data_IF_762050640118
#
_entry.id   IF_762050640118
#
_cell.length_a   1.000
_cell.length_b   1.000
_cell.length_c   1.000
_cell.angle_alpha   90.00
_cell.angle_beta   90.00
_cell.angle_gamma   90.00
#
_symmetry.space_group_name_H-M   'P 1'
#
loop_
_entity.id
_entity.type
_entity.pdbx_description
1 polymer ?
#
# COMPACT_ATOMS: atom_id res chain seq x y z
N UNK A 1 3.01 -6.19 21.32
CA UNK A 1 2.83 -7.07 20.01
C UNK A 1 2.56 -5.98 19.14
N UNK A 2 2.19 -4.32 19.36
CA UNK A 2 2.32 -3.54 18.12
C UNK A 2 3.13 -3.25 17.67
N UNK A 3 4.68 -3.13 18.50
CA UNK A 3 6.00 -2.10 17.96
C UNK A 3 6.27 -2.78 16.48
N UNK A 4 6.13 -4.04 16.60
CA UNK A 4 6.72 -4.64 15.66
C UNK A 4 6.24 -4.89 14.07
N UNK A 5 5.09 -4.78 14.01
CA UNK A 5 3.51 -4.54 13.57
C UNK A 5 3.74 -2.99 12.72
N UNK A 6 4.28 -2.54 13.37
CA UNK A 6 4.33 -0.71 13.32
C UNK A 6 5.92 -0.66 12.69
N UNK A 7 6.78 -1.41 12.65
CA UNK A 7 7.84 -0.81 12.13
C UNK A 7 8.07 -1.93 10.47
N UNK A 8 7.01 -2.87 10.32
CA UNK A 8 7.30 -3.49 9.29
C UNK A 8 6.39 -2.56 8.37
N UNK A 9 5.23 -1.91 9.11
CA UNK A 9 4.38 -0.94 7.95
C UNK A 9 4.99 -0.13 7.65
N UNK A 10 6.09 0.64 8.24
CA UNK A 10 7.06 2.02 7.98
C UNK A 10 7.75 1.16 7.12
N UNK A 11 8.35 0.11 6.89
CA UNK A 11 9.25 -0.63 5.93
C UNK A 11 8.59 -0.58 4.54
N UNK A 12 7.25 -1.12 4.84
CA UNK A 12 6.25 -1.25 3.79
C UNK A 12 6.12 -0.12 3.15
N UNK A 13 5.45 1.12 3.57
CA UNK A 13 5.47 2.34 3.01
C UNK A 13 6.26 2.96 2.32
N UNK A 14 7.78 2.82 2.87
CA UNK A 14 9.10 3.33 2.15
C UNK A 14 9.64 2.21 1.01
N UNK A 15 8.77 0.80 0.84
CA UNK A 15 9.27 0.02 0.24
C UNK A 15 8.29 0.69 -1.50
N UNK A 16 6.87 1.23 -0.95
CA UNK A 16 5.87 1.37 -1.60
C UNK A 16 5.97 2.85 -2.32
N UNK A 17 6.45 4.06 -1.33
CA UNK A 17 6.86 4.96 -2.07
C UNK A 17 8.03 4.68 -3.18
N UNK A 18 8.81 4.31 -3.04
CA UNK A 18 10.02 3.83 -3.98
C UNK A 18 9.43 3.06 -5.33
N UNK A 19 9.05 2.28 -5.30
CA UNK A 19 8.22 1.44 -6.51
C UNK A 19 6.82 2.43 -6.99
N UNK A 20 6.15 3.52 -6.16
CA UNK A 20 5.37 4.14 -7.08
C UNK A 20 5.97 5.15 -7.51
N UNK A 21 7.22 5.97 -7.52
CA UNK A 21 8.28 6.67 -8.38
C UNK A 21 8.50 5.82 -9.12
N UNK A 22 9.30 4.36 -9.43
CA UNK A 22 9.80 3.61 -10.30
C UNK A 22 9.04 3.60 -11.73
N UNK A 23 7.81 3.30 -11.27
CA UNK A 23 6.46 3.02 -12.07
C UNK A 23 5.99 4.35 -12.79
N UNK A 24 6.24 5.75 -12.16
CA UNK A 24 5.46 6.66 -12.71
C UNK A 24 7.08 7.13 -13.19
N UNK A 25 7.91 6.91 -13.27
CA UNK A 25 9.19 7.70 -14.70
C UNK A 25 9.31 6.64 -15.80
N UNK A 26 8.70 5.08 -15.22
CA UNK A 26 8.40 4.35 -16.70
C UNK A 26 7.60 4.92 -17.81
N UNK A 27 6.00 5.69 -16.68
CA UNK A 27 5.14 6.05 -17.82
C UNK A 27 5.37 7.70 -18.33
N UNK A 28 6.01 8.20 -17.26
CA UNK A 28 6.66 9.26 -17.81
C UNK A 28 7.62 9.38 -18.80
N UNK A 29 8.28 8.76 -18.80
CA UNK A 29 9.24 8.54 -19.95
C UNK A 29 8.58 8.15 -21.41
N UNK A 30 7.75 7.13 -21.43
CA UNK A 30 6.63 7.13 -22.15
C UNK A 30 5.59 7.86 -22.96
N UNK A 31 5.52 8.77 -22.23
CA UNK A 31 5.05 10.36 -22.56
C UNK A 31 5.77 10.88 -22.90
N UNK A 32 6.98 10.90 -22.86
CA UNK A 32 7.98 11.64 -23.56
C UNK A 32 8.57 12.49 -22.74
N UNK A 33 7.93 12.59 -21.71
CA UNK A 33 7.66 14.13 -20.42
C UNK A 33 9.01 13.30 -19.27
N UNK A 34 9.67 14.05 -18.21
CA UNK A 34 10.39 13.65 -17.25
C UNK A 34 9.61 13.73 -15.73
N UNK A 35 9.93 13.02 -15.05
CA UNK A 35 9.36 12.53 -13.76
C UNK A 35 9.68 13.83 -12.64
N UNK A 36 8.53 14.95 -12.07
CA UNK A 36 8.53 16.07 -11.66
C UNK A 36 8.56 15.77 -10.13
N UNK A 37 8.05 16.61 -9.74
CA UNK A 37 7.96 16.52 -8.26
C UNK A 37 6.88 16.33 -7.82
N UNK A 38 6.64 15.48 -6.39
CA UNK A 38 5.56 14.81 -5.73
C UNK A 38 4.71 16.18 -5.89
N UNK A 39 3.09 16.20 -5.38
CA UNK A 39 1.81 17.27 -5.58
C UNK A 39 1.12 16.70 -4.88
N UNK A 40 1.15 15.25 -4.61
CA UNK A 40 0.24 14.78 -3.70
C UNK A 40 0.76 13.21 -3.10
N UNK A 41 0.46 13.04 -1.65
CA UNK A 41 0.80 11.47 -1.17
C UNK A 41 -0.64 11.13 -0.48
N UNK A 42 -1.21 10.36 -0.60
CA UNK A 42 -2.21 9.83 -0.08
C UNK A 42 -1.78 8.49 0.53
N UNK A 43 -2.07 8.20 1.16
CA UNK A 43 -1.80 6.77 2.13
C UNK A 43 -2.90 6.39 2.47
N UNK A 44 -3.51 4.69 1.69
CA UNK A 44 -4.77 4.16 1.90
C UNK A 44 -4.47 3.43 2.73
N UNK A 45 -4.38 3.57 4.46
CA UNK A 45 -4.42 2.82 5.53
C UNK A 45 -5.40 2.00 5.97
N UNK A 46 -5.44 0.47 5.15
CA UNK A 46 -6.31 -0.29 5.19
C UNK A 46 -6.29 -0.57 6.43
N UNK A 47 -6.47 0.20 7.83
CA UNK A 47 -7.01 -0.73 9.01
C UNK A 47 -7.40 -1.40 8.65
N UNK A 48 -6.74 -2.44 9.65
CA UNK A 48 -7.89 -3.96 9.59
C UNK A 48 -9.10 -3.68 10.48
N UNK A 49 -10.15 -3.72 10.17
CA UNK A 49 -10.90 -3.44 10.54
C UNK A 49 -11.17 -4.69 11.35
N UNK A 50 -11.42 -5.26 12.46
CA UNK A 50 -11.51 -6.45 12.72
C UNK A 50 -12.86 -6.76 12.23
N UNK A 51 -12.83 -7.60 11.54
CA UNK A 51 -14.21 -8.11 10.81
C UNK A 51 -15.00 -9.19 11.32
N UNK A 52 -15.17 -8.02 12.61
CA UNK A 52 -16.08 -8.93 13.69
C UNK A 52 -17.51 -8.85 13.90
N UNK A 53 -18.00 -8.13 12.63
CA UNK A 53 -19.51 -8.54 12.87
C UNK A 53 -19.75 -8.90 11.19
N UNK A 54 -19.33 -9.37 10.38
CA UNK A 54 -19.70 -9.83 9.04
C UNK A 54 -19.46 -11.05 9.11
N UNK A 55 -19.09 -12.50 9.61
CA UNK A 55 -18.40 -13.55 9.42
C UNK A 55 -20.08 -13.96 10.61
N UNK A 56 -21.47 -13.50 10.37
CA UNK A 56 -22.49 -14.09 10.63
C UNK A 56 -23.28 -14.91 9.46
N UNK A 57 -22.62 -13.90 8.09
CA UNK A 57 -23.43 -14.56 7.03
C UNK A 57 -22.33 -15.15 5.71
N UNK A 58 -21.64 -15.31 5.69
CA UNK A 58 -20.66 -15.76 4.43
C UNK A 58 -19.86 -16.90 5.32
N UNK A 59 -20.85 -18.27 5.47
CA UNK A 59 -20.25 -19.34 5.73
C UNK A 59 -19.90 -20.31 4.30
N UNK A 60 -18.56 -19.80 3.38
CA UNK A 60 -18.18 -20.60 2.90
C UNK A 60 -16.59 -19.42 2.56
N UNK A 61 -15.40 -20.52 2.34
CA UNK A 61 -14.17 -20.44 1.74
C UNK A 61 -12.83 -19.30 2.69
N UNK A 62 -12.30 -19.52 3.65
CA UNK A 62 -10.85 -19.39 3.67
C UNK A 62 -10.30 -20.45 5.03
N UNK A 63 -9.14 -21.30 5.39
CA UNK A 63 -8.83 -21.53 6.38
C UNK A 63 -7.87 -20.03 6.91
N UNK A 64 -8.25 -19.45 7.25
CA UNK A 64 -7.32 -18.30 8.22
C UNK A 64 -5.83 -19.70 8.72
N UNK A 65 -4.86 -19.77 7.76
CA UNK A 65 -3.46 -20.07 8.32
C UNK A 65 -3.39 -19.19 9.33
N UNK A 66 -2.77 -19.48 10.45
CA UNK A 66 -2.17 -18.44 11.43
C UNK A 66 -0.68 -18.43 11.24
N UNK A 67 0.22 -17.96 9.87
CA UNK A 67 1.52 -18.25 9.39
C UNK A 67 1.13 -16.52 8.75
N UNK A 68 1.87 -16.34 8.89
CA UNK A 68 2.50 -14.71 8.10
C UNK A 68 1.39 -13.59 8.31
N UNK A 69 1.76 -12.90 9.05
CA UNK A 69 1.09 -11.15 9.29
C UNK A 69 1.51 -10.72 8.06
N UNK A 70 0.78 -10.61 6.82
CA UNK A 70 0.85 -9.73 5.62
C UNK A 70 0.83 -9.12 5.93
N UNK A 71 1.89 -7.22 6.39
CA UNK A 71 1.47 -5.97 6.73
C UNK A 71 1.47 -5.60 4.88
N UNK A 72 0.32 -5.23 4.65
CA UNK A 72 0.13 -4.54 3.50
C UNK A 72 -0.04 -2.45 3.46
N UNK A 73 1.07 -2.20 2.99
CA UNK A 73 0.45 -0.67 2.80
C UNK A 73 0.33 -0.32 1.24
N UNK A 74 -0.96 0.54 1.58
CA UNK A 74 -1.53 1.14 -0.43
C UNK A 74 -1.38 2.88 0.02
N UNK A 75 -0.22 3.42 -1.48
CA UNK A 75 -0.16 4.70 -1.32
C UNK A 75 -0.72 4.55 -2.76
N UNK A 76 -1.55 6.17 -2.72
CA UNK A 76 -1.52 7.20 -3.69
C UNK A 76 -0.87 8.23 -3.91
N UNK A 77 -0.23 8.42 -5.08
CA UNK A 77 1.38 9.27 -4.96
C UNK A 77 1.01 10.01 -6.41
N UNK A 78 0.77 11.55 -6.45
CA UNK A 78 0.50 12.32 -7.77
C UNK A 78 2.20 13.13 -7.59
N UNK A 79 2.38 12.60 -9.22
CA UNK A 79 3.86 13.12 -9.55
C UNK A 79 3.69 14.53 -10.83
N UNK A 80 4.03 15.63 -10.79
CA UNK A 80 4.26 16.41 -11.86
C UNK A 80 4.74 15.94 -12.81
N UNK A 81 5.13 16.67 -14.22
CA UNK A 81 5.59 15.87 -15.49
C UNK A 81 6.25 17.17 -16.17
N UNK A 82 7.31 17.09 -16.63
CA UNK A 82 8.40 18.57 -16.91
C UNK A 82 8.33 17.54 -18.35
#
# INVERSE_FOLDING_TARGET
>A
SSSNAEALYRQALGKAVAEARARAEVLAKAAGRSLGEITNISESTATPYPYAERAALDSASTPIVPGEQETSASISVTFALR
#
